data_IF_070916224492
#
_entry.id   IF_070916224492
#
_cell.length_a   1.000
_cell.length_b   1.000
_cell.length_c   1.000
_cell.angle_alpha   90.00
_cell.angle_beta   90.00
_cell.angle_gamma   90.00
#
_symmetry.space_group_name_H-M   'P 1'
#
loop_
_entity.id
_entity.type
_entity.pdbx_description
1 polymer ?
#
# COMPACT_ATOMS: atom_id res chain seq x y z
N UNK A 1 -62.21 12.80 11.83
CA UNK A 1 -61.13 13.52 12.66
C UNK A 1 -60.95 12.92 14.15
N UNK A 2 -60.01 13.63 14.66
CA UNK A 2 -59.44 12.67 16.21
C UNK A 2 -58.80 11.60 16.48
N UNK A 3 -57.06 11.80 16.32
CA UNK A 3 -56.59 11.34 16.39
C UNK A 3 -56.36 11.86 18.27
N UNK A 4 -56.31 10.98 19.44
CA UNK A 4 -54.93 11.30 19.97
C UNK A 4 -53.75 9.78 20.68
N UNK A 5 -52.49 9.86 20.31
CA UNK A 5 -51.76 9.75 21.56
C UNK A 5 -51.13 8.20 21.93
N UNK A 6 -50.32 7.89 21.47
CA UNK A 6 -48.93 6.93 22.25
C UNK A 6 -49.42 6.21 23.21
N UNK A 7 -48.82 5.20 23.43
CA UNK A 7 -47.61 4.91 24.21
C UNK A 7 -45.86 4.92 23.86
N UNK A 8 -44.87 5.50 24.72
CA UNK A 8 -43.79 5.77 24.31
C UNK A 8 -43.24 4.11 25.43
N UNK A 9 -42.04 3.23 23.93
CA UNK A 9 -41.05 2.83 24.43
C UNK A 9 -39.54 2.75 24.46
N UNK A 10 -38.57 3.34 24.69
CA UNK A 10 -37.79 3.74 24.66
C UNK A 10 -37.34 1.98 24.43
N UNK A 11 -36.30 1.46 23.67
CA UNK A 11 -35.16 0.37 23.92
C UNK A 11 -33.95 0.33 23.19
N UNK A 12 -33.12 0.57 23.77
CA UNK A 12 -31.61 0.76 22.84
C UNK A 12 -30.86 -0.12 22.22
N UNK A 13 -30.56 0.22 21.04
CA UNK A 13 -29.66 -0.81 20.67
C UNK A 13 -28.71 -0.07 19.44
N UNK A 14 -27.46 0.69 20.28
CA UNK A 14 -26.23 1.19 19.86
C UNK A 14 -25.72 0.00 19.43
N UNK A 15 -26.14 -0.75 17.96
CA UNK A 15 -24.75 -1.72 17.69
C UNK A 15 -24.03 -0.39 16.10
N UNK A 16 -22.99 0.06 16.67
CA UNK A 16 -21.73 0.59 15.95
C UNK A 16 -21.47 -0.30 15.02
N UNK A 17 -22.04 0.08 13.89
CA UNK A 17 -21.57 -0.83 12.53
C UNK A 17 -20.75 0.59 11.59
N UNK A 18 -19.52 0.42 12.56
CA UNK A 18 -17.87 1.13 11.51
C UNK A 18 -17.09 0.32 10.95
N UNK A 19 -17.81 -1.39 10.38
CA UNK A 19 -17.10 -1.61 10.10
C UNK A 19 -17.90 -1.91 8.46
N UNK A 20 -17.75 -0.22 7.54
CA UNK A 20 -18.25 -0.66 6.22
C UNK A 20 -17.02 -0.93 6.16
N UNK A 21 -16.95 -2.43 5.38
CA UNK A 21 -15.95 -3.40 4.38
C UNK A 21 -15.51 -2.52 3.64
N UNK A 22 -14.48 -1.25 3.62
CA UNK A 22 -14.26 -0.80 2.53
C UNK A 22 -13.79 -1.87 1.34
N UNK A 23 -14.70 -1.63 -0.09
CA UNK A 23 -14.44 -2.66 -1.19
C UNK A 23 -13.64 -1.56 -1.87
N UNK A 24 -12.28 -1.88 -1.69
CA UNK A 24 -10.97 -1.96 -2.39
C UNK A 24 -11.17 -2.60 -4.02
N UNK A 25 -11.36 -1.60 -4.69
CA UNK A 25 -11.38 -1.59 -6.12
C UNK A 25 -9.75 -2.68 -6.49
N UNK A 26 -9.94 -3.56 -7.38
CA UNK A 26 -8.33 -4.41 -7.84
C UNK A 26 -7.56 -3.35 -8.47
N UNK A 27 -8.07 -2.79 -9.43
CA UNK A 27 -7.67 -1.86 -10.61
C UNK A 27 -6.98 -0.54 -9.36
N UNK A 28 -7.01 -0.47 -8.50
CA UNK A 28 -6.61 0.82 -7.65
C UNK A 28 -5.48 0.28 -7.13
N UNK A 29 -5.32 -1.46 -7.12
CA UNK A 29 -4.24 -1.88 -6.39
C UNK A 29 -3.07 -2.06 -6.99
N UNK A 30 -3.59 -2.95 -8.26
CA UNK A 30 -2.56 -3.46 -8.85
C UNK A 30 -3.05 -2.87 -10.66
N UNK A 31 -1.67 -2.54 -10.89
CA UNK A 31 -1.85 -2.19 -12.69
C UNK A 31 -1.88 -3.49 -13.45
N UNK A 32 -3.00 -4.03 -13.86
CA UNK A 32 -3.44 -5.27 -14.18
C UNK A 32 -2.29 -5.29 -15.41
N UNK A 33 -2.10 -4.42 -16.35
CA UNK A 33 -1.50 -4.58 -17.71
C UNK A 33 0.33 -5.09 -17.26
N UNK A 34 0.32 -4.51 -16.27
CA UNK A 34 1.92 -4.64 -15.77
C UNK A 34 2.23 -6.47 -14.81
N UNK A 35 0.87 -6.39 -14.37
CA UNK A 35 0.78 -7.62 -14.01
C UNK A 35 0.07 -8.76 -14.80
N UNK A 36 -0.23 -8.83 -15.95
CA UNK A 36 -0.16 -9.63 -16.72
C UNK A 36 0.76 -9.68 -17.66
N UNK A 37 1.38 -8.70 -17.72
CA UNK A 37 3.29 -9.69 -18.62
C UNK A 37 4.04 -9.90 -17.32
N UNK A 38 4.11 -10.20 -16.28
CA UNK A 38 4.48 -11.01 -15.14
C UNK A 38 3.66 -12.28 -15.44
N UNK A 39 3.22 -12.77 -15.83
CA UNK A 39 2.12 -13.58 -15.57
C UNK A 39 2.50 -14.12 -16.75
N UNK A 40 2.51 -13.37 -17.85
CA UNK A 40 2.72 -14.37 -19.40
C UNK A 40 4.38 -14.62 -20.02
N UNK A 41 5.14 -14.76 -18.36
CA UNK A 41 6.06 -15.12 -18.20
C UNK A 41 6.50 -16.43 -17.58
N UNK A 42 4.99 -16.60 -16.84
CA UNK A 42 4.75 -17.92 -16.59
C UNK A 42 4.51 -19.42 -17.70
N UNK A 43 5.13 -21.05 -17.40
CA UNK A 43 4.23 -22.04 -18.33
C UNK A 43 3.46 -22.28 -18.45
N UNK A 44 2.43 -22.24 -19.72
CA UNK A 44 1.24 -22.62 -20.11
C UNK A 44 0.59 -23.58 -18.53
N UNK A 45 0.89 -24.48 -17.48
CA UNK A 45 0.09 -25.24 -16.92
C UNK A 45 0.62 -24.63 -15.20
N UNK A 46 1.37 -23.30 -14.87
CA UNK A 46 1.27 -22.92 -13.46
C UNK A 46 1.38 -21.72 -13.61
N UNK A 47 2.22 -21.00 -12.31
CA UNK A 47 2.37 -19.61 -11.81
C UNK A 47 3.18 -19.65 -10.81
N UNK A 48 4.56 -20.50 -11.03
CA UNK A 48 5.42 -20.72 -9.69
C UNK A 48 6.61 -19.19 -10.09
N UNK A 49 6.45 -18.94 -11.72
CA UNK A 49 7.54 -17.80 -11.56
C UNK A 49 6.99 -16.84 -11.44
N UNK A 50 6.16 -16.16 -11.23
CA UNK A 50 5.19 -14.75 -11.36
C UNK A 50 5.04 -15.12 -9.22
N UNK A 51 4.81 -16.04 -9.06
CA UNK A 51 4.65 -16.06 -7.24
C UNK A 51 5.74 -16.19 -7.25
N UNK A 52 6.92 -16.66 -7.87
CA UNK A 52 8.18 -16.64 -6.64
C UNK A 52 8.92 -14.83 -6.74
N UNK A 53 8.25 -13.83 -7.73
CA UNK A 53 8.98 -13.09 -7.72
C UNK A 53 8.24 -12.30 -6.87
N UNK A 54 6.71 -12.49 -6.90
CA UNK A 54 5.87 -11.79 -5.79
C UNK A 54 6.08 -12.08 -4.53
N UNK A 55 6.61 -12.99 -3.98
CA UNK A 55 6.81 -13.81 -2.76
C UNK A 55 8.24 -12.96 -2.15
N UNK A 56 9.28 -13.05 -3.69
CA UNK A 56 10.76 -12.36 -3.00
C UNK A 56 10.43 -11.02 -2.95
N UNK A 57 9.30 -10.14 -3.85
CA UNK A 57 8.74 -8.85 -3.11
C UNK A 57 8.37 -8.59 -1.64
N UNK A 58 7.29 -9.67 -1.37
CA UNK A 58 7.26 -9.20 0.19
C UNK A 58 8.42 -9.36 1.18
N UNK A 59 8.87 -10.66 1.00
CA UNK A 59 10.56 -10.11 1.95
C UNK A 59 11.27 -9.28 2.00
N UNK A 60 11.22 -8.29 0.17
CA UNK A 60 11.91 -7.10 0.38
C UNK A 60 11.29 -6.39 0.80
N UNK A 61 10.11 -6.08 0.87
CA UNK A 61 9.23 -4.85 1.33
C UNK A 61 9.17 -5.17 2.56
N UNK A 62 9.25 -6.25 3.21
CA UNK A 62 9.14 -5.62 4.82
C UNK A 62 10.59 -5.50 5.13
N UNK A 63 11.37 -5.99 5.03
CA UNK A 63 12.91 -5.67 4.99
C UNK A 63 13.16 -4.15 4.95
N UNK A 64 12.53 -3.67 3.50
CA UNK A 64 12.69 -2.42 3.18
C UNK A 64 11.94 -1.06 4.33
N UNK A 65 11.00 -1.71 4.91
CA UNK A 65 9.50 -0.95 5.59
C UNK A 65 10.75 -0.74 6.96
N UNK A 66 11.57 -1.91 7.69
CA UNK A 66 12.13 -1.84 9.13
C UNK A 66 13.25 -1.38 8.67
N UNK A 67 13.65 -0.98 7.66
CA UNK A 67 15.01 -0.32 7.13
C UNK A 67 14.85 1.29 7.24
N UNK A 68 13.81 1.16 6.88
CA UNK A 68 13.00 2.62 6.55
C UNK A 68 12.67 3.33 7.96
N UNK A 69 12.22 2.42 8.56
CA UNK A 69 11.48 3.48 10.64
C UNK A 69 12.78 3.65 10.93
N UNK A 70 13.91 2.51 11.07
CA UNK A 70 15.57 3.05 11.86
C UNK A 70 15.88 4.51 10.65
N UNK A 71 15.92 4.49 9.78
CA UNK A 71 16.35 5.63 9.12
C UNK A 71 15.65 6.71 9.45
N UNK A 72 14.21 6.57 9.57
CA UNK A 72 13.17 7.98 10.38
C UNK A 72 13.81 8.18 11.33
N UNK A 73 14.31 6.95 12.52
CA UNK A 73 14.65 7.47 13.98
C UNK A 73 15.82 7.99 14.01
N UNK A 74 16.33 7.75 13.32
CA UNK A 74 17.82 8.59 13.09
C UNK A 74 17.82 9.70 11.78
N UNK A 75 16.93 9.66 11.54
CA UNK A 75 16.27 10.99 10.62
C UNK A 75 17.70 10.94 9.66
N UNK A 76 17.95 9.96 8.77
CA UNK A 76 18.92 10.44 8.02
C UNK A 76 18.26 10.29 6.18
N UNK A 77 17.40 11.42 6.11
CA UNK A 77 16.76 11.65 4.99
C UNK A 77 17.29 10.80 3.81
N UNK A 78 18.68 10.71 3.19
CA UNK A 78 19.59 9.94 2.66
C UNK A 78 19.24 8.88 2.05
N UNK A 79 19.29 8.08 3.12
CA UNK A 79 18.56 6.64 3.38
C UNK A 79 16.99 6.63 3.09
N UNK A 80 16.55 6.91 4.08
CA UNK A 80 14.60 7.29 3.35
C UNK A 80 14.70 7.05 1.56
N UNK A 81 15.38 8.41 1.27
CA UNK A 81 15.52 8.66 -0.30
C UNK A 81 15.90 7.92 -1.36
N UNK A 82 16.78 6.56 -0.33
CA UNK A 82 17.77 5.51 -1.44
C UNK A 82 16.42 4.10 -1.53
N UNK A 83 15.96 3.95 0.30
CA UNK A 83 15.32 2.95 0.40
C UNK A 83 13.68 2.90 -0.48
N UNK A 84 13.23 4.50 -0.73
CA UNK A 84 11.78 4.93 -1.18
C UNK A 84 12.16 4.77 -3.05
N UNK A 85 13.23 4.57 -3.41
CA UNK A 85 13.65 4.53 -4.87
C UNK A 85 13.73 3.34 -5.20
N UNK A 86 14.09 2.36 -4.01
CA UNK A 86 14.64 1.04 -4.29
C UNK A 86 13.27 0.24 -4.50
N UNK A 87 12.19 0.48 -3.54
CA UNK A 87 10.79 -0.37 -3.29
C UNK A 87 9.85 0.37 -4.45
N UNK A 88 10.24 2.00 -4.81
CA UNK A 88 9.27 2.41 -5.85
C UNK A 88 9.59 1.45 -7.03
N UNK A 89 11.23 0.68 -7.51
CA UNK A 89 11.62 -0.07 -8.67
C UNK A 89 10.84 -1.12 -8.50
N UNK A 90 11.28 -1.83 -7.48
CA UNK A 90 10.60 -3.24 -7.31
C UNK A 90 9.01 -3.18 -7.37
N UNK A 91 8.38 -2.24 -6.99
CA UNK A 91 6.79 -1.97 -6.57
C UNK A 91 5.91 -1.96 -8.45
N UNK A 92 6.87 -1.46 -9.03
CA UNK A 92 6.31 -0.97 -10.39
C UNK A 92 6.65 -2.05 -11.16
N UNK A 93 7.71 -3.16 -10.88
CA UNK A 93 7.80 -4.21 -11.84
C UNK A 93 6.60 -5.84 -12.02
N UNK A 94 5.92 -5.34 -10.47
CA UNK A 94 5.10 -6.51 -10.35
C UNK A 94 3.71 -5.91 -10.13
N UNK A 95 3.29 -3.80 -10.81
CA UNK A 95 2.29 -3.71 -10.95
C UNK A 95 1.74 -2.84 -9.64
N UNK A 96 2.40 -2.74 -8.29
CA UNK A 96 1.45 -2.08 -7.19
C UNK A 96 1.32 -0.71 -7.39
N UNK A 97 0.53 0.11 -7.56
CA UNK A 97 0.20 1.35 -8.24
C UNK A 97 0.90 2.85 -7.05
N UNK A 98 -0.49 2.23 -5.79
CA UNK A 98 -0.32 3.39 -4.78
C UNK A 98 1.32 2.92 -4.15
N UNK A 99 1.75 1.76 -3.73
CA UNK A 99 3.33 1.08 -3.40
C UNK A 99 4.24 2.46 -4.01
N UNK A 100 4.26 1.97 -5.23
CA UNK A 100 5.18 2.81 -6.24
C UNK A 100 4.75 4.11 -6.04
N UNK A 101 4.00 4.62 -6.11
CA UNK A 101 3.65 6.33 -5.70
C UNK A 101 4.13 6.65 -4.78
N UNK A 102 3.72 5.78 -3.51
CA UNK A 102 3.71 6.70 -1.86
C UNK A 102 6.19 6.61 -2.02
N UNK A 103 5.97 5.36 -2.53
CA UNK A 103 7.92 5.39 -2.22
C UNK A 103 8.41 6.27 -3.29
N UNK A 104 7.50 7.02 -4.61
CA UNK A 104 8.38 7.76 -4.93
C UNK A 104 8.29 9.34 -4.51
N UNK A 105 7.06 9.48 -3.88
CA UNK A 105 6.77 10.88 -2.70
C UNK A 105 8.55 10.56 -1.50
N UNK A 106 8.28 9.32 -1.14
CA UNK A 106 9.20 9.33 -0.22
C UNK A 106 10.51 9.13 -0.66
N UNK A 107 11.05 8.74 -1.88
CA UNK A 107 12.40 9.42 -2.70
C UNK A 107 12.49 10.91 -2.84
N UNK A 108 11.31 11.55 -3.04
CA UNK A 108 11.93 12.65 -3.35
C UNK A 108 11.70 14.12 -2.41
N UNK A 109 10.98 13.68 -1.11
CA UNK A 109 10.56 14.05 0.01
C UNK A 109 12.43 13.72 0.84
N UNK A 110 12.69 12.55 0.84
CA UNK A 110 14.36 12.17 1.41
C UNK A 110 15.02 12.96 0.67
N UNK A 111 14.88 13.34 -0.71
CA UNK A 111 16.11 14.22 -1.65
C UNK A 111 15.69 15.87 -1.20
N UNK A 112 14.67 16.48 0.11
CA UNK A 112 15.00 17.32 0.83
C UNK A 112 13.60 18.16 -0.86
N UNK A 113 13.00 17.44 -1.27
CA UNK A 113 11.72 18.12 -2.15
C UNK A 113 10.31 17.75 -2.03
N UNK A 114 9.28 18.72 -2.50
CA UNK A 114 8.33 18.40 -1.85
C UNK A 114 7.92 16.79 -2.98
N UNK A 115 6.44 16.89 -2.67
CA UNK A 115 6.34 15.12 -3.02
C UNK A 115 6.12 15.09 -4.33
N UNK A 116 5.67 16.43 -5.22
CA UNK A 116 5.73 16.42 -6.87
C UNK A 116 7.59 16.37 -7.27
N UNK A 117 8.35 16.56 -6.58
CA UNK A 117 10.08 16.67 -6.88
C UNK A 117 10.09 18.18 -7.48
N UNK A 118 9.03 18.72 -7.52
CA UNK A 118 9.46 20.57 -7.86
C UNK A 118 9.99 21.54 -7.43
N UNK A 119 9.60 21.34 -5.93
CA UNK A 119 9.97 22.66 -5.21
C UNK A 119 10.87 21.70 -4.51
N UNK A 120 11.82 22.65 -3.65
CA UNK A 120 12.52 22.62 -2.60
C UNK A 120 12.12 22.57 -1.42
N UNK A 121 12.18 21.87 -0.50
CA UNK A 121 11.71 21.88 1.07
C UNK A 121 13.00 21.70 2.02
N UNK A 122 13.21 22.50 3.61
CA UNK A 122 14.18 22.30 4.44
C UNK A 122 13.90 20.64 5.08
N UNK A 123 15.09 20.36 5.63
CA UNK A 123 15.19 18.95 6.41
C UNK A 123 14.22 18.57 7.20
N UNK A 124 13.20 19.84 8.51
CA UNK A 124 12.67 19.71 9.18
C UNK A 124 11.17 19.52 8.74
N UNK A 125 11.12 20.14 7.49
CA UNK A 125 9.91 19.84 6.96
C UNK A 125 9.50 18.32 6.13
N UNK A 126 10.29 17.94 5.73
CA UNK A 126 11.05 17.05 5.45
C UNK A 126 10.84 15.56 5.79
N UNK A 127 11.56 15.43 6.98
CA UNK A 127 11.21 14.55 7.68
C UNK A 127 9.34 14.82 8.56
N UNK A 128 8.84 15.64 8.41
CA UNK A 128 7.40 15.94 9.25
C UNK A 128 6.20 15.52 7.72
N UNK A 129 7.18 15.48 6.48
CA UNK A 129 5.94 14.94 5.79
C UNK A 129 6.57 13.47 5.67
N UNK A 130 7.59 12.97 5.66
CA UNK A 130 7.87 11.44 5.73
C UNK A 130 6.93 10.20 6.79
N UNK A 131 7.31 11.09 7.93
CA UNK A 131 6.58 10.37 8.94
C UNK A 131 4.92 9.97 8.67
N UNK A 132 4.40 10.85 7.86
CA UNK A 132 2.88 9.93 7.93
C UNK A 132 3.04 9.00 6.26
N UNK A 133 4.26 9.49 5.65
CA UNK A 133 3.76 8.62 4.07
C UNK A 133 4.68 7.11 4.33
N UNK A 134 5.09 6.84 5.51
CA UNK A 134 5.36 5.08 5.55
C UNK A 134 4.31 4.76 6.59
N UNK A 135 3.69 5.11 7.42
CA UNK A 135 2.50 4.10 7.95
C UNK A 135 1.33 3.85 6.70
N UNK A 136 1.37 4.99 5.78
CA UNK A 136 0.54 4.90 4.57
C UNK A 136 0.85 3.91 3.33
N UNK A 137 2.04 3.91 3.39
CA UNK A 137 3.07 3.09 2.15
C UNK A 137 2.81 1.41 2.86
N UNK A 138 2.79 1.11 4.33
CA UNK A 138 2.79 0.13 4.95
C UNK A 138 1.14 -0.60 4.66
N UNK A 139 0.57 0.45 4.96
CA UNK A 139 -1.17 0.64 4.46
C UNK A 139 -1.30 -0.10 3.31
N UNK A 140 -0.73 0.37 2.19
CA UNK A 140 -1.31 0.37 0.78
C UNK A 140 -0.74 -0.42 0.48
N UNK A 141 0.75 -1.32 1.11
CA UNK A 141 1.36 -2.41 0.96
C UNK A 141 0.39 -3.79 1.27
N UNK A 142 -0.19 -3.39 2.59
CA UNK A 142 -1.12 -4.56 3.02
C UNK A 142 -2.36 -4.72 2.19
N UNK A 143 -2.74 -4.07 1.81
CA UNK A 143 -3.74 -3.96 1.08
C UNK A 143 -3.88 -4.86 -0.33
N UNK A 144 -2.59 -4.58 -0.90
CA UNK A 144 -1.68 -5.19 -2.37
C UNK A 144 -1.61 -6.31 -1.95
N UNK A 145 -0.88 -6.56 -0.79
CA UNK A 145 -0.76 -7.86 -0.82
C UNK A 145 -1.32 -9.44 -0.35
N UNK A 146 -2.50 -8.63 0.82
CA UNK A 146 -3.96 -9.67 0.59
C UNK A 146 -4.43 -9.65 -0.51
N UNK A 147 -4.52 -8.59 -1.78
CA UNK A 147 -5.15 -8.97 -2.92
C UNK A 147 -4.22 -10.34 -3.50
N UNK A 148 -3.20 -10.15 -3.99
CA UNK A 148 -2.14 -10.92 -4.59
C UNK A 148 -2.17 -12.70 -3.54
N UNK A 149 -2.43 -12.57 -2.16
CA UNK A 149 -2.14 -13.65 -1.82
C UNK A 149 -3.51 -14.50 -2.08
N UNK A 150 -4.84 -13.71 -2.26
CA UNK A 150 -5.65 -14.12 -2.44
C UNK A 150 -5.74 -14.31 -4.30
N UNK A 151 -5.23 -13.83 -4.88
CA UNK A 151 -5.01 -14.47 -6.30
C UNK A 151 -4.62 -15.70 -6.84
N UNK A 152 -3.09 -15.91 -6.10
CA UNK A 152 -2.53 -17.23 -5.86
C UNK A 152 -3.45 -18.28 -5.22
N UNK A 153 -4.03 -18.39 -3.93
CA UNK A 153 -4.37 -19.03 -3.50
C UNK A 153 -5.63 -19.77 -3.99
N UNK A 154 -6.25 -19.10 -4.76
CA UNK A 154 -7.63 -19.24 -5.99
C UNK A 154 -6.85 -20.08 -6.85
N UNK A 155 -5.82 -19.68 -7.58
CA UNK A 155 -5.30 -20.26 -9.00
C UNK A 155 -4.47 -22.03 -7.89
N UNK A 156 -4.12 -22.03 -7.01
CA UNK A 156 -3.69 -23.43 -6.58
C UNK A 156 -4.83 -24.28 -6.57
N UNK A 157 -6.14 -23.42 -6.11
CA UNK A 157 -7.23 -24.14 -5.86
C UNK A 157 -8.02 -25.32 -7.01
N UNK A 158 -7.50 -24.63 -8.58
CA UNK A 158 -8.15 -25.15 -9.90
C UNK A 158 -7.64 -26.26 -10.30
#
# INVERSE_FOLDING_TARGET
DKTPSSPDLTHTDDRNTDDIEKIVNPDDLIDMNTFEQLLDMDDEDDHEFSYSIVNNYFEQAETTFNDMDEALEKKDLTELSRLGHFLKGSSAAIGLTKVKATCEKIQNVGNCQDEEGTGKIDETEALKRITPLLPQVKTEYSEAEEYLKNFYEVQDAR
#
